data_IF_425868172168
#
_entry.id   IF_425868172168
#
_cell.length_a   1.000
_cell.length_b   1.000
_cell.length_c   1.000
_cell.angle_alpha   90.00
_cell.angle_beta   90.00
_cell.angle_gamma   90.00
#
_symmetry.space_group_name_H-M   'P 1'
#
loop_
_entity.id
_entity.type
_entity.pdbx_description
1 polymer ?
#
# COMPACT_ATOMS: atom_id res chain seq x y z
N UNK A 1 10.42 -11.35 13.83
CA UNK A 1 9.21 -11.80 13.43
C UNK A 1 9.19 -12.76 12.00
N UNK A 2 9.23 -14.15 12.90
CA UNK A 2 9.02 -14.92 11.87
C UNK A 2 7.11 -15.24 11.69
N UNK A 3 7.08 -15.90 10.34
CA UNK A 3 6.11 -16.19 10.05
C UNK A 3 5.44 -17.55 10.67
N UNK A 4 4.95 -17.46 11.23
CA UNK A 4 4.06 -19.09 11.97
C UNK A 4 2.69 -19.72 10.97
N UNK A 5 2.02 -18.76 10.35
CA UNK A 5 1.25 -19.18 9.47
C UNK A 5 0.88 -17.87 8.65
N UNK A 6 -0.20 -18.14 7.77
CA UNK A 6 -0.70 -17.04 6.63
C UNK A 6 -1.50 -18.06 5.50
N UNK A 7 -2.77 -17.14 5.42
CA UNK A 7 -4.01 -17.85 4.77
C UNK A 7 -3.82 -17.96 3.64
N UNK A 8 -4.40 -19.25 2.36
CA UNK A 8 -4.56 -19.12 1.29
C UNK A 8 -4.38 -17.84 0.17
N UNK A 9 -5.35 -16.87 0.87
CA UNK A 9 -4.92 -15.82 0.05
C UNK A 9 -4.11 -14.60 0.11
N UNK A 10 -2.91 -14.93 1.30
CA UNK A 10 -1.43 -14.48 1.14
C UNK A 10 -0.64 -15.02 0.39
N UNK A 11 -1.00 -16.19 0.49
CA UNK A 11 0.24 -16.75 -0.50
C UNK A 11 -0.51 -16.23 -2.09
N UNK A 12 -2.04 -16.81 -2.94
CA UNK A 12 -1.92 -16.04 -3.64
C UNK A 12 -1.75 -15.14 -4.34
N UNK A 13 -2.60 -13.72 -3.30
CA UNK A 13 -1.73 -12.51 -3.53
C UNK A 13 0.02 -12.14 -4.00
N UNK A 14 0.81 -12.84 -2.84
CA UNK A 14 2.03 -12.88 -3.16
C UNK A 14 2.68 -13.83 -4.20
N UNK A 15 1.88 -14.73 -4.90
CA UNK A 15 2.27 -15.81 -6.04
C UNK A 15 3.52 -16.72 -5.31
N UNK A 16 3.06 -17.12 -3.79
CA UNK A 16 3.79 -18.40 -3.13
C UNK A 16 2.82 -19.61 -2.74
N UNK A 17 3.67 -20.79 -2.88
CA UNK A 17 2.79 -21.86 -3.01
C UNK A 17 2.42 -22.21 -1.73
N UNK A 18 1.33 -22.53 -1.34
CA UNK A 18 1.27 -23.23 0.32
C UNK A 18 2.45 -23.70 1.26
N UNK A 19 2.27 -23.20 2.41
CA UNK A 19 3.54 -23.44 2.86
C UNK A 19 4.99 -22.39 2.62
N UNK A 20 5.00 -22.25 1.37
CA UNK A 20 6.83 -21.51 1.14
C UNK A 20 6.38 -20.35 2.23
N UNK A 21 5.49 -19.56 3.03
CA UNK A 21 6.04 -18.57 3.62
C UNK A 21 6.22 -19.16 4.95
N UNK A 22 5.78 -20.18 5.63
CA UNK A 22 5.62 -20.16 6.68
C UNK A 22 6.89 -20.56 6.95
N UNK A 23 7.50 -20.26 8.29
CA UNK A 23 9.06 -20.03 8.97
C UNK A 23 10.17 -19.03 8.34
N UNK A 24 9.43 -18.36 7.13
CA UNK A 24 10.16 -17.38 6.54
C UNK A 24 10.32 -15.96 7.51
N UNK A 25 11.08 -15.01 7.94
CA UNK A 25 11.53 -13.84 8.46
C UNK A 25 10.45 -12.94 7.55
N UNK A 26 9.35 -12.04 8.40
CA UNK A 26 7.92 -11.20 7.45
C UNK A 26 9.12 -10.24 6.97
N UNK A 27 10.08 -9.80 7.28
CA UNK A 27 11.28 -8.54 6.76
C UNK A 27 11.50 -9.22 5.39
N UNK A 28 11.72 -10.15 5.18
CA UNK A 28 12.22 -10.90 3.67
C UNK A 28 10.90 -10.69 2.50
N UNK A 29 9.69 -10.35 3.45
CA UNK A 29 8.61 -10.14 2.40
C UNK A 29 8.44 -8.44 1.87
N UNK A 30 9.18 -8.03 2.45
CA UNK A 30 9.83 -6.29 2.36
C UNK A 30 10.15 -5.69 1.42
N UNK A 31 9.74 -4.86 0.59
CA UNK A 31 10.83 -4.10 -0.25
C UNK A 31 11.87 -3.43 0.83
N UNK A 32 12.94 -3.08 0.63
CA UNK A 32 14.21 -2.42 1.05
C UNK A 32 13.98 -1.06 1.76
N UNK A 33 12.89 -0.26 0.92
CA UNK A 33 12.62 1.05 1.62
C UNK A 33 11.33 0.44 2.94
N UNK A 34 10.73 -0.25 2.53
CA UNK A 34 9.48 -1.09 3.53
C UNK A 34 9.99 -1.62 4.96
N UNK A 35 11.35 -2.53 4.60
CA UNK A 35 12.05 -3.15 5.68
C UNK A 35 12.75 -1.87 6.63
N UNK A 36 12.81 -1.19 6.33
CA UNK A 36 13.47 0.37 7.16
C UNK A 36 12.14 0.38 7.52
N UNK A 37 11.52 1.14 7.36
CA UNK A 37 9.75 1.57 7.87
C UNK A 37 9.46 0.12 8.98
N UNK A 38 8.89 -0.70 8.68
CA UNK A 38 8.77 -1.75 9.52
C UNK A 38 10.07 -2.51 10.64
N UNK A 39 11.24 -1.93 10.65
CA UNK A 39 12.12 -1.94 11.57
C UNK A 39 11.92 -0.63 12.52
N UNK A 40 11.97 0.38 12.09
CA UNK A 40 11.98 1.82 12.48
C UNK A 40 10.84 2.40 13.72
N UNK A 41 9.46 1.93 12.64
CA UNK A 41 8.01 2.13 13.52
C UNK A 41 7.33 1.21 13.65
N UNK A 42 7.16 0.12 12.81
CA UNK A 42 6.47 -1.67 12.93
C UNK A 42 6.90 -1.96 14.44
N UNK A 43 8.33 -2.47 14.41
CA UNK A 43 8.61 -3.15 15.48
C UNK A 43 8.37 -2.35 17.03
N UNK A 44 8.43 -0.94 17.12
CA UNK A 44 8.70 -0.66 18.48
C UNK A 44 7.05 -0.37 18.62
N UNK A 45 6.29 0.06 17.83
CA UNK A 45 4.95 0.55 17.62
C UNK A 45 4.02 -1.09 18.63
N UNK A 46 4.56 -2.00 18.22
CA UNK A 46 3.31 -3.36 17.85
C UNK A 46 3.71 -3.65 19.44
N UNK A 47 5.23 -3.62 20.02
CA UNK A 47 6.20 -4.10 21.19
C UNK A 47 5.35 -3.17 22.19
N UNK A 48 5.47 -1.71 22.21
CA UNK A 48 4.69 -0.97 23.01
C UNK A 48 3.28 -0.81 22.97
N UNK A 49 2.15 -0.93 22.39
CA UNK A 49 0.86 -0.68 22.01
C UNK A 49 0.30 -1.75 21.83
N UNK A 50 0.98 -2.82 21.40
CA UNK A 50 -0.15 -3.83 21.23
C UNK A 50 -0.54 -4.11 20.24
N UNK A 51 -0.56 -3.51 19.58
CA UNK A 51 -1.37 -2.53 18.07
C UNK A 51 -0.78 -1.67 17.14
N UNK A 52 -0.56 -2.25 15.69
CA UNK A 52 -0.78 -1.29 14.81
C UNK A 52 -1.87 -1.16 13.56
N UNK A 53 -2.27 0.13 13.28
CA UNK A 53 -3.23 0.34 12.47
C UNK A 53 -2.90 1.67 11.46
N UNK A 54 -3.43 0.83 10.15
CA UNK A 54 -3.12 1.64 8.90
C UNK A 54 -1.79 2.01 8.58
N UNK A 55 -0.50 0.32 8.63
CA UNK A 55 0.44 0.52 7.92
C UNK A 55 1.12 0.74 6.87
N UNK A 56 0.79 1.36 5.82
CA UNK A 56 1.11 0.93 4.39
C UNK A 56 2.81 0.64 4.54
N UNK A 57 2.88 -0.44 3.84
CA UNK A 57 3.86 -1.18 3.55
C UNK A 57 3.92 -1.40 2.01
N UNK A 58 5.31 -1.94 1.23
CA UNK A 58 5.54 -2.47 0.37
C UNK A 58 5.89 -4.00 0.21
N UNK A 59 5.05 -5.01 0.04
CA UNK A 59 5.80 -6.13 -0.53
C UNK A 59 6.27 -7.00 -1.18
N UNK A 60 7.10 -7.90 -1.27
CA UNK A 60 7.82 -8.26 -2.63
C UNK A 60 7.38 -9.62 -2.85
N UNK A 61 6.45 -9.52 -4.27
CA UNK A 61 5.83 -10.81 -4.48
C UNK A 61 7.11 -11.63 -5.24
N UNK A 62 6.73 -13.33 -5.18
CA UNK A 62 7.64 -13.66 -5.44
C UNK A 62 8.25 -14.07 -6.97
N UNK A 63 7.57 -13.16 -8.02
CA UNK A 63 7.58 -12.90 -9.60
C UNK A 63 8.97 -11.06 -9.18
N UNK A 64 9.25 -11.03 -8.29
CA UNK A 64 9.55 -9.65 -7.86
C UNK A 64 9.18 -8.20 -7.50
N UNK A 65 8.02 -8.07 -8.54
CA UNK A 65 7.33 -6.74 -8.12
C UNK A 65 6.47 -6.65 -6.72
N UNK A 66 6.41 -5.18 -6.78
CA UNK A 66 6.16 -4.53 -5.56
C UNK A 66 4.51 -5.37 -5.37
N UNK A 67 4.22 -5.27 -4.14
CA UNK A 67 2.87 -5.08 -3.88
C UNK A 67 2.47 -4.16 -2.73
N UNK A 68 2.03 -2.83 -2.91
CA UNK A 68 1.37 -2.12 -1.57
C UNK A 68 0.33 -2.68 -0.96
N UNK A 69 0.96 -2.55 0.06
CA UNK A 69 -0.99 -3.01 1.48
C UNK A 69 -0.40 -1.90 2.59
N UNK A 70 -2.19 -2.19 3.32
CA UNK A 70 -2.16 -1.63 4.54
C UNK A 70 -2.08 -2.82 5.11
N UNK A 71 -0.93 -2.71 6.52
CA UNK A 71 -0.93 -3.46 7.25
C UNK A 71 -1.82 -2.90 8.59
N UNK A 72 -2.67 -3.51 9.50
CA UNK A 72 -3.50 -3.45 10.71
C UNK A 72 -2.50 -4.56 11.93
N UNK A 73 -2.06 -4.69 12.73
CA UNK A 73 -1.61 -5.55 13.89
C UNK A 73 -2.10 -5.75 15.09
N UNK A 74 -2.53 -6.87 15.41
CA UNK A 74 -2.30 -6.77 17.19
C UNK A 74 -1.65 -8.19 17.76
N UNK A 75 -0.97 -7.70 19.04
CA UNK A 75 -0.27 -8.24 19.64
C UNK A 75 -0.37 -9.54 20.73
N UNK A 76 -0.86 -10.62 20.30
CA UNK A 76 -1.95 -11.73 21.31
C UNK A 76 -0.54 -12.38 22.32
N UNK A 77 -0.55 -12.41 23.45
CA UNK A 77 0.45 -12.84 24.72
C UNK A 77 -0.02 -14.20 24.82
N UNK A 78 0.54 -15.40 24.47
CA UNK A 78 -0.15 -16.59 24.83
C UNK A 78 1.29 -17.19 25.14
N UNK A 79 0.82 -18.57 26.00
CA UNK A 79 1.46 -19.05 27.26
C UNK A 79 2.70 -19.70 26.14
N UNK A 80 2.56 -19.62 25.19
CA UNK A 80 3.80 -20.03 24.42
C UNK A 80 5.05 -19.40 23.56
N UNK A 81 4.21 -17.98 24.15
CA UNK A 81 5.09 -16.90 23.74
C UNK A 81 4.13 -15.37 23.02
N UNK A 82 4.81 -14.33 22.37
CA UNK A 82 3.93 -13.09 22.04
C UNK A 82 4.15 -13.64 20.82
N UNK A 83 2.62 -13.72 20.27
CA UNK A 83 2.21 -13.60 18.64
C UNK A 83 2.02 -12.24 18.40
N UNK A 84 1.99 -11.92 17.00
CA UNK A 84 1.59 -10.99 16.42
C UNK A 84 0.66 -11.03 15.15
N UNK A 85 -0.89 -11.18 14.89
CA UNK A 85 -1.71 -10.94 13.79
C UNK A 85 -1.62 -9.82 13.04
N UNK A 86 -1.71 -9.95 12.05
CA UNK A 86 -1.37 -9.18 11.40
C UNK A 86 -2.67 -9.54 9.78
N UNK A 87 -3.17 -8.69 9.73
CA UNK A 87 -4.63 -8.36 8.57
C UNK A 87 -3.70 -7.38 7.52
N UNK A 88 -3.41 -7.79 6.37
CA UNK A 88 -3.04 -7.02 5.28
C UNK A 88 -4.39 -6.61 4.09
N UNK A 89 -4.34 -5.59 3.78
CA UNK A 89 -5.07 -4.84 2.46
C UNK A 89 -4.78 -4.73 1.21
N UNK A 90 -5.10 -5.19 0.33
CA UNK A 90 -4.58 -4.96 -1.35
C UNK A 90 -4.80 -3.36 -1.31
N UNK A 91 -3.52 -2.15 -1.74
CA UNK A 91 -3.84 -1.00 -2.06
C UNK A 91 -3.93 -1.02 -3.28
N UNK A 92 -3.52 -1.85 -4.35
CA UNK A 92 -3.48 -1.60 -5.96
C UNK A 92 -4.27 -1.12 -6.65
N UNK A 93 -5.60 -1.16 -6.27
CA UNK A 93 -7.04 -0.93 -7.00
C UNK A 93 -6.85 0.56 -6.56
N UNK A 94 -6.68 1.04 -4.67
CA UNK A 94 -7.05 2.21 -4.60
C UNK A 94 -6.01 3.25 -5.18
N UNK A 95 -4.64 2.83 -5.08
CA UNK A 95 -3.93 3.48 -5.83
C UNK A 95 -4.02 3.98 -7.20
N UNK A 96 -4.95 2.82 -8.16
CA UNK A 96 -4.86 2.83 -9.32
C UNK A 96 -6.57 3.84 -9.90
N UNK A 97 -6.87 4.16 -9.23
CA UNK A 97 -8.31 4.76 -9.04
C UNK A 97 -7.64 6.17 -8.58
N UNK A 98 -7.30 6.55 -7.59
CA UNK A 98 -6.47 7.81 -7.10
C UNK A 98 -5.82 8.25 -8.19
N UNK A 99 -5.16 7.55 -9.21
CA UNK A 99 -4.24 8.48 -10.35
C UNK A 99 -5.04 8.47 -11.36
N UNK A 100 -6.17 7.41 -12.11
CA UNK A 100 -6.78 7.77 -12.94
C UNK A 100 -8.22 9.20 -13.05
N UNK A 101 -8.53 9.31 -11.32
CA UNK A 101 -9.14 10.32 -10.47
C UNK A 101 -8.31 11.98 -11.34
N UNK A 102 -6.65 11.51 -10.62
CA UNK A 102 -5.66 12.72 -10.51
C UNK A 102 -5.80 12.73 -12.48
N UNK A 103 -5.67 12.00 -13.17
CA UNK A 103 -5.29 12.47 -14.35
C UNK A 103 -6.42 12.88 -15.05
N UNK A 104 -8.04 12.81 -14.86
CA UNK A 104 -9.11 13.18 -15.08
C UNK A 104 -9.48 14.56 -14.38
N UNK A 105 -8.81 15.02 -13.52
CA UNK A 105 -9.14 16.34 -13.12
C UNK A 105 -8.01 17.10 -13.55
N UNK A 106 -6.24 16.49 -14.00
CA UNK A 106 -5.96 17.45 -15.01
C UNK A 106 -6.29 18.32 -16.05
N UNK A 107 -7.00 16.74 -16.89
CA UNK A 107 -7.38 16.82 -18.31
C UNK A 107 -8.70 17.89 -18.38
N UNK A 108 -9.73 18.04 -17.21
CA UNK A 108 -10.47 18.91 -17.58
C UNK A 108 -10.08 20.55 -17.13
N UNK A 109 -9.02 20.53 -16.06
CA UNK A 109 -8.62 21.74 -16.20
C UNK A 109 -7.75 22.28 -17.37
N UNK A 110 -7.34 21.39 -18.19
CA UNK A 110 -6.26 22.00 -19.44
C UNK A 110 -7.67 22.17 -20.46
N UNK A 111 -8.58 21.63 -20.16
CA UNK A 111 -10.41 21.69 -21.33
C UNK A 111 -10.86 23.10 -20.76
N UNK A 112 -10.85 23.54 -19.55
CA UNK A 112 -11.22 24.71 -18.98
C UNK A 112 -10.16 25.93 -19.44
N UNK A 113 -8.93 25.90 -18.99
CA UNK A 113 -8.18 26.68 -19.43
C UNK A 113 -8.16 27.15 -20.53
N UNK A 114 -8.03 26.47 -21.55
CA UNK A 114 -8.32 26.47 -23.35
C UNK A 114 -9.48 26.80 -23.86
N UNK A 115 -10.12 26.76 -23.02
CA UNK A 115 -11.89 27.38 -23.09
C UNK A 115 -11.73 29.14 -23.33
N UNK A 116 -11.19 29.09 -21.65
CA UNK A 116 -11.10 30.47 -21.59
C UNK A 116 -10.42 31.33 -22.35
N UNK A 117 -8.82 30.59 -22.59
CA UNK A 117 -7.98 31.13 -23.59
C UNK A 117 -8.83 31.67 -24.93
N UNK A 118 -9.27 30.99 -25.49
CA UNK A 118 -10.34 30.69 -26.93
C UNK A 118 -11.64 32.13 -26.38
N UNK A 119 -12.25 31.82 -25.56
CA UNK A 119 -13.11 33.02 -25.36
C UNK A 119 -12.86 34.36 -25.46
N UNK A 120 -11.40 34.29 -24.38
CA UNK A 120 -10.98 35.87 -24.43
C UNK A 120 -10.56 36.36 -25.57
N UNK A 121 -10.10 35.48 -26.89
CA UNK A 121 -9.89 35.92 -28.07
C UNK A 121 -10.54 36.23 -29.12
N UNK A 122 -12.02 35.54 -29.10
CA UNK A 122 -13.25 36.21 -29.33
C UNK A 122 -13.55 37.67 -29.20
N UNK A 123 -13.42 37.64 -27.96
CA UNK A 123 -13.98 38.78 -26.90
C UNK A 123 -13.30 39.71 -27.62
N UNK A 124 -12.21 39.56 -27.74
CA UNK A 124 -10.92 40.79 -28.38
C UNK A 124 -11.19 40.82 -29.86
N UNK A 125 -11.81 40.22 -30.88
CA UNK A 125 -11.86 39.87 -32.26
C UNK A 125 -13.41 41.14 -32.12
N UNK A 126 -14.12 40.58 -31.60
CA UNK A 126 -15.36 41.73 -31.70
C UNK A 126 -15.64 42.96 -30.95
N UNK A 127 -14.64 43.21 -29.94
CA UNK A 127 -14.32 44.22 -29.36
C UNK A 127 -12.98 45.43 -30.31
N UNK A 128 -12.56 44.95 -31.56
CA UNK A 128 -12.35 45.60 -32.75
C UNK A 128 -12.89 46.21 -33.54
#
# INVERSE_FOLDING_TARGET
MILTAANATLHEMLGYSPGELTGRPFGSLLTVSSRAVFQIYFQPLIKLNHKVEEMFLNLRMKSGQDFPVLLNASRMETEEGDMNECILFPMRRIIEYEKQIGASEQAAEKARAELLRLRNQVERVRGS
#
